data_IF_549505422910
#
_entry.id   IF_549505422910
#
_cell.length_a   1.000
_cell.length_b   1.000
_cell.length_c   1.000
_cell.angle_alpha   90.00
_cell.angle_beta   90.00
_cell.angle_gamma   90.00
#
_symmetry.space_group_name_H-M   'P 1'
#
loop_
_entity.id
_entity.type
_entity.pdbx_description
1 polymer ?
#
# COMPACT_ATOMS: atom_id res chain seq x y z
N UNK A 1 17.29 3.94 9.03
CA UNK A 1 16.06 2.59 8.95
C UNK A 1 15.07 3.38 9.87
N UNK A 2 13.70 2.84 9.73
CA UNK A 2 12.46 3.58 10.02
C UNK A 2 12.52 3.55 11.40
N UNK A 3 13.10 2.52 12.38
CA UNK A 3 13.30 2.64 13.82
C UNK A 3 14.09 3.75 14.35
N UNK A 4 15.09 4.32 13.66
CA UNK A 4 15.33 5.14 14.13
C UNK A 4 15.05 6.05 13.97
N UNK A 5 14.13 6.86 13.20
CA UNK A 5 13.40 7.89 13.49
C UNK A 5 12.30 7.91 14.10
N UNK A 6 11.88 6.39 14.52
CA UNK A 6 10.75 6.22 15.88
C UNK A 6 11.34 6.01 16.84
N UNK A 7 12.76 5.78 17.10
CA UNK A 7 13.18 5.68 18.49
C UNK A 7 13.42 7.17 18.99
N UNK A 8 14.03 7.77 17.66
CA UNK A 8 13.79 9.52 18.03
C UNK A 8 12.67 10.63 18.63
N UNK A 9 11.37 9.80 18.68
CA UNK A 9 10.11 10.44 18.96
C UNK A 9 9.12 10.88 17.86
N UNK A 10 10.36 10.87 16.22
CA UNK A 10 9.73 11.48 15.43
C UNK A 10 8.16 10.85 14.66
N UNK A 11 7.00 11.53 14.38
CA UNK A 11 6.32 11.03 13.55
C UNK A 11 6.59 10.77 12.51
N UNK A 12 5.66 10.21 11.48
CA UNK A 12 5.76 9.52 10.53
C UNK A 12 4.37 8.74 9.47
N UNK A 13 4.82 9.16 8.22
CA UNK A 13 3.92 8.31 7.13
C UNK A 13 4.28 7.07 6.14
N UNK A 14 3.64 6.76 6.25
CA UNK A 14 3.90 5.17 5.40
C UNK A 14 3.84 5.58 3.79
N UNK A 15 5.38 5.35 2.96
CA UNK A 15 5.50 5.34 1.72
C UNK A 15 6.18 4.03 0.88
N UNK A 16 5.90 3.06 1.38
CA UNK A 16 6.47 1.76 1.64
C UNK A 16 6.43 1.59 -0.05
N UNK A 17 7.90 1.14 -0.98
CA UNK A 17 8.15 1.01 -2.20
C UNK A 17 7.82 -0.20 -2.43
N UNK A 18 7.65 -1.37 -1.58
CA UNK A 18 7.36 -2.38 -2.25
C UNK A 18 5.47 -3.00 -2.13
N UNK A 19 4.55 -2.13 -1.84
CA UNK A 19 3.91 -2.31 -1.88
C UNK A 19 2.92 -1.10 -2.23
N UNK A 20 3.13 0.14 -2.28
CA UNK A 20 2.05 0.84 -2.33
C UNK A 20 2.60 2.18 -3.68
N UNK A 21 3.71 1.69 -4.22
CA UNK A 21 4.02 2.70 -5.42
C UNK A 21 3.90 1.86 -6.70
N UNK A 22 3.10 2.69 -7.52
CA UNK A 22 2.47 2.20 -8.60
C UNK A 22 3.34 2.79 -9.77
N UNK A 23 4.42 2.44 -10.24
CA UNK A 23 5.72 3.28 -10.87
C UNK A 23 5.23 3.13 -12.73
N UNK A 24 4.54 3.53 -13.42
CA UNK A 24 4.55 3.78 -14.89
C UNK A 24 5.44 3.17 -15.74
N UNK A 25 6.10 2.02 -16.16
CA UNK A 25 6.82 1.23 -16.82
C UNK A 25 7.66 0.60 -16.08
N UNK A 26 8.13 0.53 -14.76
CA UNK A 26 8.45 -0.40 -13.68
C UNK A 26 10.17 -0.50 -13.71
N UNK A 27 10.45 0.41 -13.86
CA UNK A 27 12.17 1.00 -14.20
C UNK A 27 12.39 0.53 -12.79
N UNK A 28 14.26 0.12 -12.82
CA UNK A 28 14.52 -0.26 -11.74
C UNK A 28 14.09 -1.10 -10.70
N UNK A 29 13.08 -2.23 -11.14
CA UNK A 29 12.30 -3.27 -10.59
C UNK A 29 11.43 -3.24 -9.48
N UNK A 30 10.61 -1.76 -10.24
CA UNK A 30 9.37 -1.54 -9.30
C UNK A 30 8.57 -2.81 -10.10
N UNK A 31 7.96 -3.05 -9.56
CA UNK A 31 6.64 -4.09 -9.33
C UNK A 31 5.08 -3.31 -9.15
N UNK A 32 3.96 -3.86 -9.97
CA UNK A 32 2.86 -2.74 -9.99
C UNK A 32 2.22 -3.67 -8.52
N UNK A 33 2.27 -2.75 -7.55
CA UNK A 33 1.29 -3.40 -6.38
C UNK A 33 0.01 -3.95 -6.63
N UNK A 34 -0.05 -5.47 -6.55
CA UNK A 34 -1.54 -6.15 -6.06
C UNK A 34 -2.19 -6.08 -4.99
N UNK A 35 -3.69 -5.57 -5.13
CA UNK A 35 -4.44 -5.46 -4.11
C UNK A 35 -4.52 -7.00 -3.39
N UNK A 36 -4.32 -8.01 -3.50
CA UNK A 36 -4.23 -9.35 -2.40
C UNK A 36 -2.85 -9.25 -2.05
N UNK A 37 -1.64 -8.97 -2.19
CA UNK A 37 -0.35 -8.64 -1.19
C UNK A 37 -0.78 -7.70 -0.61
N UNK A 38 -1.18 -6.36 -1.11
CA UNK A 38 -1.54 -5.60 0.38
C UNK A 38 -2.52 -5.88 1.09
N UNK A 39 -3.17 -6.52 0.79
CA UNK A 39 -4.37 -7.18 1.62
C UNK A 39 -3.64 -8.40 2.35
N UNK A 40 -2.99 -9.27 2.51
CA UNK A 40 -3.01 -10.33 2.85
C UNK A 40 -1.45 -10.00 3.60
N UNK A 41 -0.65 -9.18 3.49
CA UNK A 41 1.06 -9.06 3.73
C UNK A 41 1.27 -7.73 4.24
N UNK A 42 0.51 -6.85 3.88
CA UNK A 42 0.88 -5.13 4.02
C UNK A 42 0.16 -4.51 5.75
N UNK A 43 0.50 -3.93 6.44
CA UNK A 43 -0.07 -3.61 7.39
C UNK A 43 0.86 -1.80 7.81
N UNK A 44 -0.15 -0.77 8.49
CA UNK A 44 0.64 0.10 8.66
C UNK A 44 2.14 0.48 9.43
N UNK A 45 2.37 -0.90 10.01
CA UNK A 45 3.69 -1.16 10.89
C UNK A 45 4.69 -1.26 9.77
N UNK A 46 4.61 -2.36 8.56
CA UNK A 46 5.61 -1.91 7.43
C UNK A 46 5.82 -0.99 6.72
N UNK A 47 6.60 -0.07 7.31
CA UNK A 47 7.23 1.00 7.19
C UNK A 47 8.45 1.08 5.68
N UNK A 48 9.07 0.08 5.45
CA UNK A 48 10.33 -0.12 4.81
C UNK A 48 10.37 -1.90 4.37
N UNK A 49 10.83 -2.13 3.20
CA UNK A 49 10.69 -3.43 3.30
C UNK A 49 9.41 -4.58 3.18
N UNK A 50 9.36 -5.37 3.85
CA UNK A 50 8.32 -6.48 4.22
C UNK A 50 7.98 -6.63 5.92
N UNK A 51 9.20 -6.46 6.87
CA UNK A 51 8.94 -6.23 8.47
C UNK A 51 8.39 -5.13 9.01
N UNK A 52 7.44 -5.63 9.51
CA UNK A 52 6.64 -4.18 10.43
C UNK A 52 7.58 -4.18 11.69
N UNK A 53 7.30 -2.92 12.22
CA UNK A 53 7.89 -2.07 13.32
C UNK A 53 7.14 -2.65 14.36
N UNK A 54 7.96 -2.65 15.87
CA UNK A 54 7.08 -3.04 16.69
C UNK A 54 5.82 -2.22 16.77
N UNK A 55 4.42 -2.72 18.32
CA UNK A 55 3.13 -2.21 17.89
C UNK A 55 3.47 -0.61 18.81
N UNK A 56 4.72 -0.70 19.73
CA UNK A 56 4.65 0.39 20.73
C UNK A 56 4.57 1.61 20.03
N UNK A 57 4.82 1.40 18.43
CA UNK A 57 4.91 3.27 17.36
C UNK A 57 3.77 3.20 16.89
N UNK A 58 2.77 2.47 17.18
CA UNK A 58 1.38 3.01 16.32
C UNK A 58 0.96 4.30 16.60
N UNK A 59 1.30 4.80 17.18
CA UNK A 59 0.92 6.08 17.84
C UNK A 59 1.64 7.18 16.94
N UNK A 60 2.59 6.81 16.49
CA UNK A 60 3.68 7.98 15.84
C UNK A 60 4.21 7.43 14.22
N UNK A 61 2.93 6.42 13.58
CA UNK A 61 2.51 6.21 12.01
C UNK A 61 1.28 6.42 12.07
N UNK A 62 1.23 7.72 11.31
CA UNK A 62 0.03 8.88 11.25
C UNK A 62 -0.70 8.20 9.69
N UNK A 63 -0.64 7.31 9.24
CA UNK A 63 -1.14 6.33 8.09
C UNK A 63 0.10 6.23 7.10
N UNK A 64 -0.77 6.12 5.65
CA UNK A 64 0.24 6.15 4.93
C UNK A 64 -0.93 6.43 3.53
N UNK A 65 0.48 6.62 2.33
CA UNK A 65 -0.11 6.86 0.96
C UNK A 65 0.08 5.62 0.00
N UNK A 66 -1.15 5.91 -0.80
CA UNK A 66 -0.85 5.10 -2.67
C UNK A 66 0.01 5.71 -3.44
N UNK A 67 1.12 5.60 -3.67
CA UNK A 67 1.77 6.59 -4.70
C UNK A 67 1.50 6.14 -6.20
N UNK A 68 1.04 7.13 -6.80
CA UNK A 68 1.54 6.47 -8.56
C UNK A 68 2.08 7.60 -9.29
N UNK A 69 3.62 6.94 -9.56
CA UNK A 69 4.97 7.63 -10.39
C UNK A 69 4.65 7.72 -11.38
N UNK A 70 4.88 8.71 -12.83
CA UNK A 70 4.44 8.80 -13.91
C UNK A 70 6.11 8.79 -14.16
N UNK A 71 6.79 7.85 -13.91
CA UNK A 71 8.48 7.77 -14.74
C UNK A 71 8.85 7.77 -15.87
N UNK A 72 7.62 6.59 -16.67
CA UNK A 72 7.32 6.69 -18.12
C UNK A 72 6.06 7.51 -18.87
N UNK A 73 6.09 8.02 -19.04
CA UNK A 73 4.02 8.88 -18.74
C UNK A 73 3.23 7.67 -19.72
N UNK A 74 4.30 7.85 -20.96
CA UNK A 74 3.80 7.11 -21.92
C UNK A 74 3.36 5.62 -22.12
N UNK A 75 3.55 5.06 -20.79
CA UNK A 75 3.66 3.60 -20.64
C UNK A 75 2.40 2.82 -20.58
N UNK A 76 1.43 3.95 -19.85
CA UNK A 76 0.22 3.86 -19.81
C UNK A 76 -0.83 4.59 -19.76
N UNK A 77 -2.06 4.40 -20.25
CA UNK A 77 -2.91 5.79 -20.77
C UNK A 77 -3.66 5.54 -19.15
N UNK A 78 -4.41 7.13 -18.70
CA UNK A 78 -5.10 7.34 -17.55
C UNK A 78 -6.45 6.09 -17.36
N UNK A 79 -6.38 5.52 -17.96
CA UNK A 79 -7.52 4.98 -18.26
C UNK A 79 -7.33 3.24 -17.84
N UNK A 80 -6.07 3.15 -17.95
CA UNK A 80 -5.17 1.84 -17.89
C UNK A 80 -4.65 2.09 -16.27
N UNK A 81 -4.23 3.10 -15.86
CA UNK A 81 -3.93 3.62 -14.15
C UNK A 81 -5.02 3.22 -13.62
N UNK A 82 -6.02 3.98 -13.68
CA UNK A 82 -7.92 3.91 -13.09
C UNK A 82 -8.15 2.40 -13.18
N UNK A 83 -7.48 1.43 -13.75
CA UNK A 83 -8.15 -0.07 -13.98
C UNK A 83 -7.02 -0.46 -12.82
N UNK A 84 -5.45 -0.34 -13.21
CA UNK A 84 -4.50 -0.65 -12.43
C UNK A 84 -4.59 -0.30 -10.83
N UNK A 85 -4.70 0.27 -10.72
CA UNK A 85 -4.85 0.96 -9.09
C UNK A 85 -6.22 0.66 -8.81
N UNK A 86 -7.14 0.22 -9.38
CA UNK A 86 -8.67 -0.11 -8.24
C UNK A 86 -8.09 -0.94 -7.23
N UNK A 87 -7.92 -2.37 -7.42
CA UNK A 87 -7.78 -3.02 -6.69
C UNK A 87 -7.36 -2.69 -5.28
N UNK A 88 -5.15 -2.82 -5.97
CA UNK A 88 -4.89 -2.33 -4.90
C UNK A 88 -4.88 -1.11 -3.85
N UNK A 89 -5.80 0.23 -4.44
CA UNK A 89 -5.81 1.19 -3.42
C UNK A 89 -6.99 0.89 -2.98
N UNK A 90 -8.28 0.01 -3.12
CA UNK A 90 -8.89 -0.68 -2.07
C UNK A 90 -8.90 -0.98 -1.22
N UNK A 91 -7.19 -2.11 -1.38
CA UNK A 91 -6.78 -2.87 -0.74
C UNK A 91 -5.91 -2.13 0.62
N UNK A 92 -5.40 -1.09 -0.22
CA UNK A 92 -4.64 -0.05 1.07
C UNK A 92 -6.02 0.53 1.94
N UNK A 93 -6.82 1.34 1.70
CA UNK A 93 -7.67 2.11 2.42
C UNK A 93 -8.10 0.82 3.55
N UNK A 94 -8.37 -0.39 3.02
CA UNK A 94 -8.74 -1.36 3.95
C UNK A 94 -7.94 -1.38 5.32
N UNK A 95 -6.81 -1.57 5.03
CA UNK A 95 -5.41 -1.99 6.20
C UNK A 95 -5.37 -0.56 6.64
N UNK A 96 -5.29 0.53 6.29
CA UNK A 96 -5.50 1.63 6.76
C UNK A 96 -7.04 1.99 7.48
N UNK A 97 -7.70 1.73 7.55
CA UNK A 97 -9.28 2.18 8.09
C UNK A 97 -9.00 0.95 9.36
N UNK A 98 -8.36 -0.26 8.67
CA UNK A 98 -8.67 -1.18 10.10
C UNK A 98 -7.66 -1.96 9.83
N UNK A 99 -6.24 -1.80 10.61
CA UNK A 99 -5.28 -2.73 10.26
C UNK A 99 -4.77 -4.23 10.87
N UNK A 100 -6.47 -4.30 11.79
CA UNK A 100 -6.59 -5.64 11.73
C UNK A 100 -6.16 -7.02 10.57
N UNK A 101 -6.70 -8.00 10.92
CA UNK A 101 -7.22 -9.00 10.29
C UNK A 101 -8.27 -8.74 9.57
N UNK A 102 -8.34 -8.29 8.15
CA UNK A 102 -9.75 -8.24 7.69
C UNK A 102 -10.78 -9.63 7.41
N UNK A 103 -12.35 -9.88 7.30
CA UNK A 103 -13.06 -10.15 8.14
C UNK A 103 -13.27 -11.15 6.64
N UNK A 104 -12.99 -10.53 5.69
CA UNK A 104 -13.55 -11.35 4.31
C UNK A 104 -11.71 -12.03 3.61
N UNK A 105 -12.19 -13.07 3.05
CA UNK A 105 -10.99 -13.34 2.42
C UNK A 105 -10.96 -12.71 1.77
N UNK A 106 -9.54 -12.59 0.55
CA UNK A 106 -9.39 -11.70 -0.61
C UNK A 106 -10.18 -11.88 -1.81
N UNK A 107 -11.12 -12.81 -2.09
CA UNK A 107 -11.55 -13.75 -2.94
C UNK A 107 -12.61 -12.52 -2.52
N UNK A 108 -13.40 -13.00 -1.71
CA UNK A 108 -14.26 -12.25 -1.07
C UNK A 108 -14.53 -10.88 -1.65
N UNK A 109 -13.30 -10.05 -0.93
CA UNK A 109 -13.29 -8.37 -0.99
C UNK A 109 -12.98 -8.01 -2.34
N UNK A 110 -12.52 -8.93 -3.14
CA UNK A 110 -12.28 -8.38 -4.81
C UNK A 110 -13.60 -8.62 -5.34
N UNK A 111 -14.77 -9.26 -4.84
CA UNK A 111 -15.77 -9.49 -5.80
C UNK A 111 -16.36 -8.78 -4.94
N UNK A 112 -16.71 -8.03 -3.79
CA UNK A 112 -17.32 -6.97 -2.39
C UNK A 112 -17.04 -5.49 -3.92
N UNK A 113 -15.33 -5.23 -4.35
CA UNK A 113 -15.09 -4.53 -5.08
C UNK A 113 -15.45 -4.12 -6.18
N UNK A 114 -15.47 -5.18 -7.04
CA UNK A 114 -16.27 -5.10 -8.30
C UNK A 114 -17.88 -4.88 -8.25
N UNK A 115 -18.54 -5.37 -7.25
CA UNK A 115 -19.67 -5.13 -7.25
C UNK A 115 -20.07 -3.70 -6.78
N UNK A 116 -19.43 -2.72 -6.29
CA UNK A 116 -19.60 -1.83 -5.39
C UNK A 116 -18.90 -0.57 -6.60
N UNK A 117 -18.22 -0.94 -7.62
CA UNK A 117 -17.44 -0.15 -8.75
C UNK A 117 -16.01 0.33 -8.42
#
# INVERSE_FOLDING_TARGET
QPLEYLSEGRTVVNYNDKFVYYVLGQPNQFYYPTGRRIYEEWTPRVLRGTTAVPAKYDGQILGGYFAVWCDFPNAQTQDQVAAGIRMPLRATVQKLWDPGKPALTWTRFKALGDRLG
#
